data_IF_479363183149
#
_entry.id   IF_479363183149
#
_cell.length_a   1.000
_cell.length_b   1.000
_cell.length_c   1.000
_cell.angle_alpha   90.00
_cell.angle_beta   90.00
_cell.angle_gamma   90.00
#
_symmetry.space_group_name_H-M   'P 1'
#
loop_
_entity.id
_entity.type
_entity.pdbx_description
1 polymer ?
#
# COMPACT_ATOMS: atom_id res chain seq x y z
N UNK A 1 -23.35 -53.45 -8.80
CA UNK A 1 -23.43 -52.45 -7.43
C UNK A 1 -22.00 -51.77 -6.83
N UNK A 2 -21.04 -53.11 -6.88
CA UNK A 2 -19.72 -52.84 -6.44
C UNK A 2 -18.68 -51.96 -6.97
N UNK A 3 -19.14 -51.85 -8.38
CA UNK A 3 -17.97 -50.73 -9.10
C UNK A 3 -18.69 -49.78 -8.83
N UNK A 4 -19.82 -48.86 -8.94
CA UNK A 4 -20.17 -47.81 -8.94
C UNK A 4 -19.96 -47.44 -7.38
N UNK A 5 -20.43 -48.05 -6.34
CA UNK A 5 -20.34 -47.86 -5.20
C UNK A 5 -18.78 -47.19 -4.55
N UNK A 6 -17.99 -48.28 -5.43
CA UNK A 6 -16.12 -47.93 -5.25
C UNK A 6 -15.87 -46.45 -5.69
N UNK A 7 -16.24 -46.83 -6.84
CA UNK A 7 -16.11 -45.27 -7.78
C UNK A 7 -16.59 -44.23 -6.95
N UNK A 8 -17.66 -44.07 -6.19
CA UNK A 8 -17.93 -42.71 -5.66
C UNK A 8 -17.50 -42.99 -4.69
N UNK A 9 -17.05 -43.76 -3.40
CA UNK A 9 -16.02 -43.88 -2.70
C UNK A 9 -14.76 -43.16 -2.65
N UNK A 10 -14.00 -43.75 -3.75
CA UNK A 10 -13.09 -43.11 -4.06
C UNK A 10 -12.84 -41.58 -4.54
N UNK A 11 -13.79 -41.04 -5.32
CA UNK A 11 -14.35 -39.99 -5.85
C UNK A 11 -14.38 -38.74 -4.30
N UNK A 12 -15.10 -39.09 -3.41
CA UNK A 12 -15.66 -38.26 -2.26
C UNK A 12 -13.87 -38.28 -1.31
N UNK A 13 -13.11 -39.23 -1.58
CA UNK A 13 -11.99 -39.35 -0.98
C UNK A 13 -10.82 -38.30 -1.53
N UNK A 14 -10.96 -38.02 -2.91
CA UNK A 14 -10.30 -37.02 -3.91
C UNK A 14 -10.22 -36.18 -3.68
N UNK A 15 -12.07 -35.65 -3.89
CA UNK A 15 -12.44 -34.51 -2.90
C UNK A 15 -12.24 -34.06 -1.37
N UNK A 16 -12.06 -34.94 -1.01
CA UNK A 16 -11.87 -34.27 0.54
C UNK A 16 -10.24 -33.99 0.28
N UNK A 17 -9.69 -34.50 -0.04
CA UNK A 17 -7.73 -34.35 -0.57
C UNK A 17 -7.25 -33.19 -0.89
N UNK A 18 -8.53 -33.00 -1.86
CA UNK A 18 -8.20 -31.36 -2.75
C UNK A 18 -8.80 -30.40 -2.09
N UNK A 19 -9.92 -30.87 -1.20
CA UNK A 19 -10.14 -30.00 0.03
C UNK A 19 -8.96 -29.17 1.00
N UNK A 20 -8.25 -30.32 1.48
CA UNK A 20 -7.33 -30.08 2.30
C UNK A 20 -6.32 -29.36 1.67
N UNK A 21 -5.60 -29.59 0.80
CA UNK A 21 -4.23 -28.99 -0.01
C UNK A 21 -4.62 -27.51 -0.02
N UNK A 22 -6.05 -27.30 -0.60
CA UNK A 22 -6.58 -25.79 -0.80
C UNK A 22 -6.22 -24.88 0.75
N UNK A 23 -6.77 -25.98 1.36
CA UNK A 23 -6.93 -25.01 2.97
C UNK A 23 -5.73 -24.83 3.56
N UNK A 24 -4.48 -25.78 3.12
CA UNK A 24 -3.09 -25.82 3.66
C UNK A 24 -2.72 -24.65 2.86
N UNK A 25 -2.80 -24.50 1.58
CA UNK A 25 -2.19 -23.19 0.58
C UNK A 25 -2.67 -22.02 0.76
N UNK A 26 -3.89 -21.73 1.49
CA UNK A 26 -4.53 -20.70 1.77
C UNK A 26 -4.13 -20.22 3.18
N UNK A 27 -3.73 -21.26 4.19
CA UNK A 27 -3.46 -21.41 5.53
C UNK A 27 -1.37 -20.71 5.85
N UNK A 28 -1.24 -21.45 4.71
CA UNK A 28 0.73 -21.10 4.64
C UNK A 28 0.35 -19.84 3.58
N UNK A 29 -0.91 -19.47 2.46
CA UNK A 29 -0.54 -18.04 2.26
C UNK A 29 -0.66 -17.04 3.14
N UNK A 30 0.55 -16.51 3.44
CA UNK A 30 0.70 -15.70 4.77
C UNK A 30 0.64 -13.69 3.82
N UNK A 31 -0.99 -13.92 3.89
CA UNK A 31 -2.02 -12.54 2.72
C UNK A 31 -1.75 -11.56 4.15
N UNK A 32 -0.70 -11.00 4.59
CA UNK A 32 -0.05 -9.44 4.77
C UNK A 32 -0.42 -8.70 3.08
N UNK A 33 -1.26 -9.39 2.73
CA UNK A 33 -1.49 -8.27 1.14
C UNK A 33 -1.48 -6.35 1.73
N UNK A 34 0.07 -6.10 1.15
CA UNK A 34 0.38 -4.80 1.42
C UNK A 34 -1.24 -3.58 0.99
N UNK A 35 -1.98 -3.87 1.47
CA UNK A 35 -3.06 -3.18 0.75
C UNK A 35 -2.52 -1.24 1.26
N UNK A 36 -2.88 -0.64 -0.42
CA UNK A 36 -3.13 -1.00 -1.60
C UNK A 36 -2.06 -1.62 -2.75
N UNK A 37 -2.03 -2.49 -3.33
CA UNK A 37 -1.47 -3.22 -4.07
C UNK A 37 -0.38 -2.03 -5.35
N UNK A 38 -0.84 -1.05 -5.45
CA UNK A 38 0.03 -0.06 -5.69
C UNK A 38 -0.09 0.99 -4.98
N UNK A 39 0.88 1.74 -4.64
CA UNK A 39 0.84 3.26 -4.07
C UNK A 39 0.98 3.89 -5.09
N UNK A 40 0.20 5.01 -5.25
CA UNK A 40 0.14 6.21 -6.22
C UNK A 40 1.76 7.16 -6.25
N UNK A 41 2.05 7.59 -7.14
CA UNK A 41 3.24 8.65 -6.62
C UNK A 41 3.06 9.65 -6.05
N UNK A 42 1.49 10.64 -6.11
CA UNK A 42 1.51 11.51 -5.36
C UNK A 42 0.45 11.08 -4.20
N UNK A 43 -0.14 11.64 -3.54
CA UNK A 43 -0.52 11.48 -2.20
C UNK A 43 -2.48 12.06 -3.05
N UNK A 44 -3.18 11.24 -2.13
CA UNK A 44 -4.86 11.75 -2.08
C UNK A 44 -4.89 12.87 -2.66
N UNK A 45 -5.99 13.60 -3.90
CA UNK A 45 -6.21 14.38 -4.40
C UNK A 45 -5.07 15.65 -5.11
N UNK A 46 -3.72 15.36 -4.63
CA UNK A 46 -2.50 16.00 -5.32
C UNK A 46 -2.43 15.63 -6.93
N UNK A 47 -2.09 15.92 -8.06
CA UNK A 47 -2.14 15.79 -9.42
C UNK A 47 -0.71 16.24 -9.71
N UNK A 48 0.10 15.03 -10.02
CA UNK A 48 1.75 15.13 -10.68
C UNK A 48 1.56 16.30 -12.06
N UNK A 49 2.35 17.17 -11.71
CA UNK A 49 2.66 18.26 -12.89
C UNK A 49 3.75 17.64 -13.63
N UNK A 50 4.08 18.58 -14.80
CA UNK A 50 5.19 18.44 -15.79
C UNK A 50 6.25 18.21 -15.27
N UNK A 51 6.57 18.66 -13.80
CA UNK A 51 8.13 19.26 -13.08
C UNK A 51 8.53 17.73 -12.17
N UNK A 52 7.57 16.60 -12.76
CA UNK A 52 7.40 15.74 -11.29
C UNK A 52 6.80 15.91 -9.94
N UNK A 53 6.04 16.88 -9.60
CA UNK A 53 5.47 17.65 -8.81
C UNK A 53 4.60 17.65 -8.15
N UNK A 54 3.86 17.00 -7.02
CA UNK A 54 2.78 16.88 -6.63
C UNK A 54 2.01 17.88 -6.15
N UNK A 55 1.03 18.52 -6.85
CA UNK A 55 -0.32 19.64 -6.58
C UNK A 55 -1.09 19.41 -6.01
N UNK A 56 -1.02 20.08 -4.88
CA UNK A 56 -2.59 20.10 -4.31
C UNK A 56 -3.81 20.43 -4.87
N UNK A 57 -5.11 19.99 -5.52
CA UNK A 57 -6.24 20.53 -6.20
C UNK A 57 -7.07 21.30 -5.98
N UNK A 58 -6.79 22.20 -5.82
CA UNK A 58 -7.57 23.57 -5.20
C UNK A 58 -8.91 23.11 -5.54
N UNK A 59 -9.79 22.83 -6.08
CA UNK A 59 -11.00 22.03 -6.41
C UNK A 59 -11.65 21.07 -5.61
N UNK A 60 -10.86 20.71 -4.66
CA UNK A 60 -11.37 19.58 -3.70
C UNK A 60 -10.89 19.93 -2.38
N UNK A 61 -9.72 20.46 -1.92
CA UNK A 61 -9.19 20.84 -1.37
C UNK A 61 -9.72 22.71 -0.94
N UNK A 62 -10.08 22.51 0.45
CA UNK A 62 -10.23 24.22 1.05
C UNK A 62 -8.75 24.55 1.46
N UNK A 63 -8.45 25.71 0.29
CA UNK A 63 -6.96 26.01 0.63
C UNK A 63 -6.20 26.89 2.26
N UNK A 64 -8.00 27.56 2.79
CA UNK A 64 -7.63 27.64 4.30
C UNK A 64 -7.02 26.51 5.55
N UNK A 65 -7.62 25.53 4.95
CA UNK A 65 -6.72 24.33 6.10
C UNK A 65 -5.46 23.48 5.68
N UNK A 66 -5.11 24.09 4.71
CA UNK A 66 -3.37 24.12 4.17
C UNK A 66 -2.63 24.51 4.96
N UNK A 67 -1.83 23.54 5.14
CA UNK A 67 -0.73 23.86 6.19
C UNK A 67 0.45 24.72 5.01
N UNK A 68 1.11 25.91 5.10
CA UNK A 68 1.82 26.70 4.58
C UNK A 68 3.03 25.78 3.78
N UNK A 69 3.46 25.88 2.45
CA UNK A 69 4.17 25.33 2.07
C UNK A 69 4.49 23.61 1.50
N UNK A 70 3.04 23.42 1.71
CA UNK A 70 2.22 21.95 1.69
C UNK A 70 1.33 21.86 0.17
N UNK A 71 0.92 22.81 -0.71
CA UNK A 71 0.64 23.23 -2.08
C UNK A 71 1.54 22.42 -3.32
N UNK A 72 2.37 22.37 -2.99
CA UNK A 72 3.34 21.24 -4.17
C UNK A 72 4.39 21.37 -3.68
N UNK A 73 4.62 20.05 -3.73
CA UNK A 73 5.46 18.87 -2.76
C UNK A 73 6.28 17.79 -4.04
N UNK A 74 7.54 17.87 -3.84
CA UNK A 74 8.20 16.60 -4.60
C UNK A 74 8.62 15.53 -3.61
N UNK A 75 7.96 14.52 -4.02
CA UNK A 75 7.93 13.33 -3.44
C UNK A 75 8.75 12.45 -4.00
N UNK A 76 9.18 12.52 -5.46
CA UNK A 76 9.68 11.55 -6.09
C UNK A 76 11.60 11.96 -6.31
N UNK A 77 11.95 13.17 -5.61
CA UNK A 77 13.56 13.48 -5.83
C UNK A 77 13.49 14.48 -4.74
N UNK A 78 13.35 13.95 -3.42
CA UNK A 78 13.87 14.92 -2.35
C UNK A 78 14.34 13.97 -1.10
N UNK A 79 15.37 14.72 -0.28
CA UNK A 79 15.40 13.69 0.75
C UNK A 79 14.69 14.34 2.03
N UNK A 80 14.39 13.36 2.64
CA UNK A 80 13.69 14.25 4.29
C UNK A 80 14.22 15.49 4.94
N UNK A 81 14.00 16.44 4.60
CA UNK A 81 13.97 17.88 5.40
C UNK A 81 14.89 17.67 6.88
N UNK A 82 14.42 16.83 7.60
CA UNK A 82 14.72 17.16 8.51
C UNK A 82 15.58 15.12 8.67
N UNK A 83 16.41 14.42 8.36
CA UNK A 83 16.77 13.37 8.38
C UNK A 83 17.94 12.87 7.27
N UNK A 84 17.61 13.81 5.98
CA UNK A 84 18.59 13.48 4.82
C UNK A 84 18.38 11.83 4.03
N UNK A 85 17.18 10.87 4.39
CA UNK A 85 16.54 10.47 3.90
C UNK A 85 15.74 10.47 2.25
N UNK A 86 16.54 9.96 1.26
CA UNK A 86 15.56 10.05 -0.15
C UNK A 86 14.13 9.48 -0.22
N UNK A 87 13.35 10.08 -0.59
CA UNK A 87 11.98 9.50 -0.79
C UNK A 87 12.16 8.35 -1.76
N UNK A 88 12.99 8.17 -2.77
CA UNK A 88 13.27 6.76 -2.82
C UNK A 88 13.81 5.48 -2.61
N UNK A 89 14.28 5.82 -1.21
CA UNK A 89 14.99 4.56 -0.77
C UNK A 89 14.15 3.08 -0.51
N UNK A 90 14.52 2.01 -0.59
CA UNK A 90 13.24 1.55 -1.06
C UNK A 90 13.42 0.79 0.61
N UNK A 91 12.25 -0.51 0.72
CA UNK A 91 12.33 -0.88 2.15
C UNK A 91 10.99 -0.44 3.29
N UNK A 92 11.11 -0.82 4.14
CA UNK A 92 10.48 -0.28 5.39
C UNK A 92 11.10 0.22 6.92
N UNK A 93 10.49 0.86 7.35
CA UNK A 93 11.37 1.26 8.42
C UNK A 93 11.93 2.76 8.32
N UNK A 94 12.49 3.31 9.67
CA UNK A 94 12.80 4.96 10.46
C UNK A 94 13.67 5.37 8.74
N UNK A 95 14.39 4.30 8.28
CA UNK A 95 15.04 5.10 7.09
C UNK A 95 15.10 5.08 5.47
N UNK A 96 13.48 4.39 5.61
CA UNK A 96 12.55 3.94 4.36
C UNK A 96 12.34 5.29 3.57
N UNK A 97 11.79 5.28 2.18
CA UNK A 97 11.79 6.68 2.01
C UNK A 97 10.34 6.28 1.84
N UNK A 98 9.67 5.74 2.06
CA UNK A 98 7.92 5.76 2.41
C UNK A 98 7.82 5.85 3.78
N UNK A 99 8.55 6.04 4.38
CA UNK A 99 8.13 6.48 5.97
C UNK A 99 8.44 7.72 5.84
N UNK A 100 9.61 8.28 5.21
CA UNK A 100 9.99 9.57 4.83
C UNK A 100 8.69 10.36 4.32
N UNK A 101 8.15 9.89 3.07
CA UNK A 101 6.62 10.10 2.70
C UNK A 101 5.56 10.38 3.76
N UNK A 102 5.41 8.99 4.50
CA UNK A 102 4.57 8.82 6.33
C UNK A 102 4.53 10.37 6.06
N UNK A 103 5.87 11.04 6.83
CA UNK A 103 6.26 11.94 7.84
C UNK A 103 5.63 12.82 7.34
N UNK A 104 6.55 13.25 6.23
CA UNK A 104 6.06 15.02 5.35
C UNK A 104 4.38 14.32 5.05
N UNK A 105 3.87 14.05 4.90
CA UNK A 105 2.40 13.66 4.67
C UNK A 105 1.32 14.14 5.58
N UNK A 106 1.54 13.49 6.88
CA UNK A 106 1.39 13.78 8.13
C UNK A 106 1.54 15.03 8.61
N UNK A 107 2.82 16.01 8.31
CA UNK A 107 3.39 17.10 8.67
C UNK A 107 2.41 18.00 7.88
N UNK A 108 1.87 17.67 6.42
CA UNK A 108 1.12 18.92 5.94
C UNK A 108 -0.59 18.28 6.17
N UNK A 109 -0.79 17.61 7.19
CA UNK A 109 -1.98 16.72 6.95
C UNK A 109 -2.78 16.28 5.89
N UNK A 110 -2.07 15.59 4.55
CA UNK A 110 -2.58 15.46 3.49
C UNK A 110 -2.88 13.67 3.85
N UNK A 111 -3.72 13.32 3.63
CA UNK A 111 -4.26 11.81 3.14
C UNK A 111 -3.49 10.83 2.14
N UNK A 112 -2.89 9.98 2.64
CA UNK A 112 -2.42 8.97 1.15
C UNK A 112 -2.66 7.76 1.75
N UNK A 113 -3.44 7.17 0.67
CA UNK A 113 -4.30 5.62 0.91
C UNK A 113 -2.43 4.85 0.44
N UNK A 114 -2.30 3.61 1.39
CA UNK A 114 -1.30 2.83 1.75
C UNK A 114 -0.11 3.32 2.88
N UNK A 115 0.15 4.66 2.02
CA UNK A 115 1.20 5.45 3.35
C UNK A 115 0.76 5.99 4.48
N UNK A 116 -0.30 7.33 4.99
CA UNK A 116 -0.59 7.40 6.34
C UNK A 116 -1.37 6.29 6.86
N UNK A 117 -2.35 6.12 6.52
CA UNK A 117 -3.02 5.03 7.37
C UNK A 117 -2.29 3.30 7.56
N UNK A 118 -1.33 3.33 7.34
CA UNK A 118 -0.18 1.83 7.58
C UNK A 118 0.47 2.43 8.42
N UNK A 119 0.55 1.85 9.89
CA UNK A 119 1.15 1.95 11.19
C UNK A 119 2.71 1.35 11.04
N UNK A 120 2.51 0.34 10.17
CA UNK A 120 3.83 -0.82 10.07
C UNK A 120 5.12 -0.16 9.05
N UNK A 121 4.73 1.39 8.41
CA UNK A 121 5.71 1.62 7.20
C UNK A 121 7.10 2.25 8.24
N UNK A 122 6.79 2.64 9.34
CA UNK A 122 7.90 3.76 10.22
C UNK A 122 7.69 2.36 11.65
#
# INVERSE_FOLDING_TARGET
MIFYKNMLISTILSVILLLGLVAYMISSSNNVQIFPATISECPDYYDLNSSNMCVANTNVWNTTDMVSNCSTINFNSGTRWSTGVSYSTPGKGKGSGICAKKQKANSCRISWDGITNNTGIC
#
